data_IF_787271833266
#
_entry.id   IF_787271833266
#
_cell.length_a   1.000
_cell.length_b   1.000
_cell.length_c   1.000
_cell.angle_alpha   90.00
_cell.angle_beta   90.00
_cell.angle_gamma   90.00
#
_symmetry.space_group_name_H-M   'P 1'
#
loop_
_entity.id
_entity.type
_entity.pdbx_description
1 polymer ?
#
# COMPACT_ATOMS: atom_id res chain seq x y z
N UNK A 1 -21.41 -3.41 -1.91
CA UNK A 1 -19.81 -3.82 -1.36
C UNK A 1 -19.22 -3.75 -0.26
N UNK A 2 -18.93 -4.82 -0.21
CA UNK A 2 -18.66 -5.45 1.42
C UNK A 2 -18.44 -4.49 2.76
N UNK A 3 -19.27 -4.48 3.54
CA UNK A 3 -19.03 -3.28 4.99
C UNK A 3 -18.04 -4.42 5.45
N UNK A 4 -17.24 -4.18 6.08
CA UNK A 4 -16.15 -4.87 7.33
C UNK A 4 -17.51 -4.89 8.44
N UNK A 5 -18.01 -6.04 8.98
CA UNK A 5 -18.56 -5.89 9.86
C UNK A 5 -18.68 -5.53 11.47
N UNK A 6 -17.07 -5.34 11.59
CA UNK A 6 -17.16 -4.66 12.21
C UNK A 6 -16.68 -3.09 12.60
N UNK A 7 -16.89 -2.52 11.30
CA UNK A 7 -16.39 -0.91 11.41
C UNK A 7 -18.07 -0.06 10.53
N UNK A 8 -18.38 0.77 11.64
CA UNK A 8 -19.52 1.20 11.52
C UNK A 8 -19.04 2.59 10.77
N UNK A 9 -20.47 2.63 10.25
CA UNK A 9 -20.84 4.20 9.07
C UNK A 9 -20.03 5.59 10.03
N UNK A 10 -20.47 5.37 11.36
CA UNK A 10 -19.93 6.88 12.38
C UNK A 10 -17.93 6.62 12.33
N UNK A 11 -17.83 5.40 12.41
CA UNK A 11 -16.30 4.85 12.25
C UNK A 11 -15.57 5.64 11.08
N UNK A 12 -16.31 4.57 10.05
CA UNK A 12 -15.83 5.65 8.49
C UNK A 12 -15.87 6.79 8.22
N UNK A 13 -16.74 7.40 8.84
CA UNK A 13 -16.86 9.01 8.79
C UNK A 13 -15.34 9.76 9.73
N UNK A 14 -15.36 9.04 11.02
CA UNK A 14 -14.20 9.62 12.49
C UNK A 14 -12.76 9.36 11.45
N UNK A 15 -12.64 8.14 10.46
CA UNK A 15 -11.34 8.34 9.36
C UNK A 15 -11.48 8.89 8.98
N UNK A 16 -12.19 10.08 7.88
CA UNK A 16 -12.17 10.52 7.17
C UNK A 16 -12.33 9.50 5.71
N UNK A 17 -12.93 8.56 5.82
CA UNK A 17 -13.26 7.65 4.57
C UNK A 17 -14.48 7.72 3.77
N UNK A 18 -15.14 8.76 4.59
CA UNK A 18 -16.98 8.67 4.02
C UNK A 18 -17.30 10.76 4.33
N UNK A 19 -17.83 11.11 3.30
CA UNK A 19 -18.45 12.36 3.63
C UNK A 19 -19.73 11.99 4.77
N UNK A 20 -20.10 13.31 4.77
CA UNK A 20 -21.68 13.65 5.41
C UNK A 20 -22.74 12.99 5.40
N UNK A 21 -22.94 12.52 3.79
CA UNK A 21 -23.57 11.67 2.95
C UNK A 21 -23.27 10.55 3.16
N UNK A 22 -22.75 10.14 3.62
CA UNK A 22 -22.23 8.43 3.65
C UNK A 22 -21.34 8.01 2.55
N UNK A 23 -20.98 8.70 1.46
CA UNK A 23 -20.33 8.71 0.35
C UNK A 23 -18.63 8.42 0.09
N UNK A 24 -18.00 7.82 -0.42
CA UNK A 24 -16.82 7.17 -0.14
C UNK A 24 -16.14 8.96 -0.69
N UNK A 25 -14.92 8.99 -0.32
CA UNK A 25 -13.95 10.32 -0.16
C UNK A 25 -12.85 9.72 -1.25
N UNK A 26 -12.83 9.95 -2.53
CA UNK A 26 -11.99 9.93 -3.41
C UNK A 26 -11.11 11.36 -3.36
N UNK A 27 -9.85 10.74 -2.79
CA UNK A 27 -9.08 11.89 -2.72
C UNK A 27 -7.32 11.03 -3.20
N UNK A 28 -6.92 10.00 -4.58
CA UNK A 28 -6.09 9.81 -4.89
C UNK A 28 -4.53 10.22 -4.22
N UNK A 29 -4.39 11.29 -4.34
CA UNK A 29 -3.23 12.09 -3.49
C UNK A 29 -2.86 12.13 -2.51
N UNK A 30 -3.97 11.63 -1.47
CA UNK A 30 -3.98 10.84 0.21
C UNK A 30 -4.53 9.88 0.26
N UNK A 31 -4.00 9.06 -1.12
CA UNK A 31 -4.36 7.33 -0.90
C UNK A 31 -5.69 6.83 -1.02
N UNK A 32 -6.63 7.58 -0.38
CA UNK A 32 -7.96 7.29 -0.98
C UNK A 32 -8.47 7.13 -2.35
N UNK A 33 -8.85 5.89 -2.53
CA UNK A 33 -8.89 5.56 -3.92
C UNK A 33 -10.51 4.26 -4.19
N UNK A 34 -10.40 4.23 -5.23
CA UNK A 34 -11.38 3.46 -6.06
C UNK A 34 -11.12 2.46 -5.57
N UNK A 35 -11.41 1.32 -5.70
CA UNK A 35 -11.14 -0.58 -5.91
C UNK A 35 -10.44 -0.47 -6.93
N UNK A 36 -11.10 0.21 -8.03
CA UNK A 36 -10.28 -0.38 -9.63
C UNK A 36 -9.31 0.49 -9.71
N UNK A 37 -8.77 1.92 -9.28
CA UNK A 37 -7.95 2.31 -8.82
C UNK A 37 -6.66 1.79 -7.96
N UNK A 38 -7.26 1.21 -6.72
CA UNK A 38 -6.51 0.05 -6.06
C UNK A 38 -6.09 -1.14 -6.64
N UNK A 39 -6.79 -1.13 -7.24
CA UNK A 39 -6.16 -2.92 -8.28
C UNK A 39 -5.55 -2.35 -9.69
N UNK A 40 -5.26 -1.57 -9.65
CA UNK A 40 -4.44 -0.89 -11.16
C UNK A 40 -3.43 -1.10 -10.73
N UNK A 41 -2.37 -0.99 -10.04
CA UNK A 41 -1.14 -1.11 -9.99
C UNK A 41 -0.59 -2.33 -9.91
N UNK A 42 -1.40 -3.55 -9.49
CA UNK A 42 -1.28 -5.26 -9.50
C UNK A 42 -1.67 -5.73 -11.21
N UNK A 43 -2.43 -5.08 -12.01
CA UNK A 43 -3.06 -5.11 -13.06
C UNK A 43 -1.83 -4.60 -14.20
N UNK A 44 -1.59 -3.79 -14.05
CA UNK A 44 -0.30 -2.86 -14.49
C UNK A 44 1.30 -4.05 -14.27
N UNK A 45 1.19 -3.97 -13.06
CA UNK A 45 2.51 -5.38 -12.68
C UNK A 45 2.78 -6.56 -13.63
N UNK A 46 1.22 -6.95 -13.43
CA UNK A 46 0.88 -7.87 -13.69
C UNK A 46 1.11 -8.39 -15.75
N UNK A 47 0.70 -7.24 -16.31
CA UNK A 47 0.44 -7.36 -17.17
C UNK A 47 1.35 -6.15 -18.74
N UNK A 48 1.90 -5.55 -17.87
CA UNK A 48 2.10 -4.12 -18.85
C UNK A 48 3.67 -4.58 -19.61
N UNK A 49 3.92 -4.57 -20.97
CA UNK A 49 4.99 -4.35 -21.56
C UNK A 49 6.01 -3.31 -20.98
N UNK A 50 5.22 -2.51 -20.51
CA UNK A 50 6.76 -1.55 -20.05
C UNK A 50 7.55 -1.71 -18.61
N UNK A 51 7.12 -3.00 -17.90
CA UNK A 51 8.08 -3.67 -17.10
C UNK A 51 9.12 -4.69 -17.55
N UNK A 52 9.28 -4.99 -18.87
CA UNK A 52 9.58 -5.68 -19.49
C UNK A 52 11.67 -5.73 -19.48
N UNK A 53 12.10 -6.27 -18.67
CA UNK A 53 13.98 -6.14 -17.94
C UNK A 53 13.58 -5.18 -16.78
N UNK A 54 12.42 -4.93 -16.39
CA UNK A 54 12.15 -4.23 -14.95
C UNK A 54 11.70 -5.38 -13.77
N UNK A 55 12.65 -6.27 -13.01
CA UNK A 55 12.01 -6.85 -11.83
C UNK A 55 12.72 -6.12 -10.62
N UNK A 56 12.02 -7.04 -9.41
CA UNK A 56 12.64 -6.86 -8.38
C UNK A 56 12.48 -5.12 -7.82
N UNK A 57 11.30 -4.31 -8.64
CA UNK A 57 10.75 -3.27 -8.19
C UNK A 57 9.90 -3.05 -7.23
N UNK A 58 9.59 -2.02 -6.27
CA UNK A 58 8.41 -1.72 -5.92
C UNK A 58 7.66 -0.64 -6.96
N UNK A 59 6.10 -1.32 -6.97
CA UNK A 59 5.31 -0.36 -7.77
C UNK A 59 4.25 0.65 -7.27
N UNK A 60 4.54 1.71 -7.09
CA UNK A 60 2.81 2.39 -7.04
C UNK A 60 2.68 3.39 -7.79
N UNK A 61 1.17 3.21 -7.93
CA UNK A 61 0.20 3.85 -9.02
C UNK A 61 0.48 4.09 -10.58
N UNK A 62 0.65 2.36 -10.66
CA UNK A 62 1.49 2.45 -11.66
C UNK A 62 3.37 2.31 -12.21
N UNK A 63 3.52 3.16 -11.36
CA UNK A 63 4.86 3.58 -11.64
C UNK A 63 5.94 2.94 -10.57
N UNK A 64 7.24 3.15 -11.03
CA UNK A 64 8.10 2.39 -10.02
C UNK A 64 8.30 3.56 -9.11
N UNK A 65 8.50 3.34 -7.87
CA UNK A 65 8.22 4.27 -6.86
C UNK A 65 9.26 5.00 -6.44
N UNK A 66 9.43 6.06 -6.64
CA UNK A 66 10.40 6.88 -5.42
C UNK A 66 11.05 6.18 -4.00
N UNK A 67 11.80 6.71 -3.75
CA UNK A 67 12.62 5.94 -2.35
C UNK A 67 12.04 7.29 -1.62
N UNK A 68 11.62 7.29 -0.34
CA UNK A 68 10.72 8.10 0.79
C UNK A 68 11.80 7.83 1.37
N UNK A 69 12.62 9.67 1.49
CA UNK A 69 13.97 9.74 2.31
C UNK A 69 13.42 9.84 3.57
N UNK A 70 12.16 10.00 4.33
CA UNK A 70 12.10 10.03 5.45
C UNK A 70 12.48 8.36 6.31
N UNK A 71 13.18 8.81 7.59
CA UNK A 71 13.65 7.47 8.15
C UNK A 71 12.19 6.98 9.09
N UNK A 72 11.63 7.70 9.47
CA UNK A 72 10.27 7.10 10.16
C UNK A 72 9.04 7.34 9.40
N UNK A 73 8.46 5.88 9.54
CA UNK A 73 6.61 5.69 9.10
C UNK A 73 6.03 6.03 10.31
N UNK A 74 5.59 7.69 9.61
CA UNK A 74 4.23 7.06 11.21
C UNK A 74 2.49 6.97 10.22
N UNK A 75 2.69 5.88 10.77
CA UNK A 75 0.65 5.86 9.62
C UNK A 75 -0.09 6.39 10.59
N UNK A 76 -0.11 7.20 11.46
CA UNK A 76 -1.43 8.21 12.14
C UNK A 76 -1.25 9.36 11.26
N UNK A 77 -0.47 9.99 10.15
CA UNK A 77 -0.03 10.91 9.82
C UNK A 77 -0.84 10.93 8.90
N UNK A 78 -1.31 12.24 9.05
CA UNK A 78 -2.55 12.66 7.66
C UNK A 78 -2.09 12.94 6.37
N UNK A 79 -0.22 12.71 6.28
CA UNK A 79 -0.06 12.75 4.81
C UNK A 79 0.95 11.39 5.25
N UNK A 80 -0.23 10.38 5.35
CA UNK A 80 0.81 8.72 4.67
C UNK A 80 1.33 8.71 3.39
N UNK A 81 2.23 8.88 2.87
CA UNK A 81 3.47 8.20 1.70
C UNK A 81 3.33 6.77 1.87
N UNK A 82 3.09 6.09 0.69
CA UNK A 82 2.82 4.69 0.91
C UNK A 82 4.50 4.38 -0.53
N UNK A 83 5.28 5.26 -0.55
CA UNK A 83 6.51 5.49 -1.12
C UNK A 83 6.97 4.38 -0.36
N UNK A 84 8.27 3.47 -1.22
CA UNK A 84 9.23 2.73 -0.49
C UNK A 84 10.17 3.47 0.36
N UNK A 85 10.48 2.70 1.76
CA UNK A 85 11.45 3.32 2.59
C UNK A 85 12.50 2.89 2.20
N UNK A 86 13.90 3.49 2.86
CA UNK A 86 14.97 2.70 2.54
C UNK A 86 15.32 1.69 3.33
N UNK A 87 14.71 1.06 4.87
CA UNK A 87 15.02 0.07 5.25
C UNK A 87 14.38 -1.31 4.36
N UNK A 88 13.38 -1.00 4.00
CA UNK A 88 12.86 -2.06 2.87
C UNK A 88 13.88 -2.36 1.97
N UNK A 89 15.13 -2.03 1.61
CA UNK A 89 15.96 -2.56 0.85
C UNK A 89 16.96 -2.80 1.27
N UNK A 90 17.18 -3.06 2.75
CA UNK A 90 18.03 -3.43 3.74
C UNK A 90 18.76 -5.70 3.25
N UNK A 91 19.59 -5.88 2.21
CA UNK A 91 19.42 -7.45 2.10
C UNK A 91 19.72 -8.21 3.48
N UNK A 92 20.58 -7.96 4.46
CA UNK A 92 20.43 -8.85 5.83
C UNK A 92 18.64 -8.46 6.48
N UNK A 93 18.30 -7.99 6.38
CA UNK A 93 17.14 -7.75 7.14
C UNK A 93 16.21 -8.60 6.18
N UNK A 94 16.00 -8.39 4.67
CA UNK A 94 15.36 -9.71 4.66
C UNK A 94 15.89 -11.07 4.20
N UNK A 95 16.68 -11.41 4.20
CA UNK A 95 17.36 -12.72 4.70
C UNK A 95 17.31 -12.89 6.06
N UNK A 96 16.90 -12.46 7.19
CA UNK A 96 16.65 -12.67 8.24
C UNK A 96 15.16 -12.67 8.25
N UNK A 97 14.45 -12.17 7.90
CA UNK A 97 13.02 -12.48 7.96
C UNK A 97 12.65 -13.72 7.01
N UNK A 98 13.65 -14.35 6.42
CA UNK A 98 13.23 -15.14 5.05
C UNK A 98 13.13 -16.44 5.68
N UNK A 99 14.61 -16.67 6.93
CA UNK A 99 15.16 -17.68 7.46
C UNK A 99 13.83 -18.06 8.42
N UNK A 100 13.57 -16.75 9.45
CA UNK A 100 12.37 -16.97 10.42
C UNK A 100 11.13 -17.43 9.90
N UNK A 101 11.06 -16.85 8.65
CA UNK A 101 9.57 -17.47 7.78
C UNK A 101 9.53 -18.60 7.62
N UNK A 102 10.89 -18.89 7.49
CA UNK A 102 10.82 -20.80 6.87
C UNK A 102 10.79 -21.50 8.26
N UNK A 103 11.05 -21.08 9.28
CA UNK A 103 11.07 -22.02 10.39
C UNK A 103 9.99 -22.28 11.04
N UNK A 104 9.23 -20.74 10.79
CA UNK A 104 7.49 -20.74 11.20
C UNK A 104 6.84 -21.69 10.35
N UNK A 105 6.47 -21.88 9.18
CA UNK A 105 6.39 -22.41 8.20
C UNK A 105 6.37 -23.96 7.76
N UNK A 106 7.49 -24.20 8.88
CA UNK A 106 7.91 -25.78 8.51
C UNK A 106 7.12 -26.31 9.88
N UNK A 107 6.28 -27.37 9.36
CA UNK A 107 5.62 -28.26 10.00
C UNK A 107 6.02 -29.57 10.02
#
# INVERSE_FOLDING_TARGET
MAHAAWLTPQDLHAMGLTDEDGNQIIDPARERKTAEQGASTAVFGATSPLLDGYGGTYLKDNEISPLDARTDTNFRDPEVRSDVVPHALAPDSAERLWALSEQLVKH
#
